data_IF_150993613449
#
_entry.id   IF_150993613449
#
_cell.length_a   1.000
_cell.length_b   1.000
_cell.length_c   1.000
_cell.angle_alpha   90.00
_cell.angle_beta   90.00
_cell.angle_gamma   90.00
#
_symmetry.space_group_name_H-M   'P 1'
#
loop_
_entity.id
_entity.type
_entity.pdbx_description
1 polymer ?
#
# COMPACT_ATOMS: atom_id res chain seq x y z
N UNK A 1 -26.44 20.94 17.97
CA UNK A 1 -24.82 20.30 17.49
C UNK A 1 -24.40 21.33 18.27
N UNK A 2 -23.51 21.46 19.37
CA UNK A 2 -22.31 21.76 20.22
C UNK A 2 -21.25 20.81 19.37
N UNK A 3 -20.68 22.04 18.53
CA UNK A 3 -19.27 21.62 17.96
C UNK A 3 -18.61 21.56 19.22
N UNK A 4 -17.67 20.37 19.66
CA UNK A 4 -16.86 20.05 20.56
C UNK A 4 -15.48 20.96 20.16
N UNK A 5 -14.60 22.05 20.57
CA UNK A 5 -14.13 22.52 19.95
C UNK A 5 -12.46 21.67 20.03
N UNK A 6 -12.11 20.64 19.51
CA UNK A 6 -10.95 19.95 19.18
C UNK A 6 -9.84 20.18 19.66
N UNK A 7 -9.48 21.36 19.82
CA UNK A 7 -8.17 22.25 20.33
C UNK A 7 -8.25 21.93 22.33
N UNK A 8 -9.79 21.74 22.46
CA UNK A 8 -9.42 21.63 24.15
C UNK A 8 -9.97 20.16 24.97
N UNK A 9 -9.63 19.52 24.15
CA UNK A 9 -10.17 18.04 24.35
C UNK A 9 -8.83 17.42 25.56
N UNK A 10 -9.15 17.45 26.70
CA UNK A 10 -8.06 16.81 27.48
C UNK A 10 -7.59 15.66 26.91
N UNK A 11 -6.42 14.93 27.18
CA UNK A 11 -5.23 13.59 27.05
C UNK A 11 -6.11 12.20 27.00
N UNK A 12 -6.80 12.57 28.69
CA UNK A 12 -7.75 11.13 28.78
C UNK A 12 -8.89 10.91 28.16
N UNK A 13 -9.33 12.30 27.63
CA UNK A 13 -10.82 12.02 26.83
C UNK A 13 -10.29 11.74 25.37
N UNK A 14 -9.14 12.05 24.94
CA UNK A 14 -8.17 11.54 23.44
C UNK A 14 -8.13 10.45 23.71
N UNK A 15 -7.57 9.53 24.93
CA UNK A 15 -7.72 8.04 24.94
C UNK A 15 -9.08 7.43 24.78
N UNK A 16 -9.99 7.91 25.54
CA UNK A 16 -11.42 7.46 25.02
C UNK A 16 -12.00 7.42 24.14
N UNK A 17 -12.04 8.98 23.51
CA UNK A 17 -12.89 8.56 22.20
C UNK A 17 -12.32 8.22 20.28
N UNK A 18 -10.68 8.56 20.99
CA UNK A 18 -9.81 7.82 19.60
C UNK A 18 -8.75 7.03 19.32
N UNK A 19 -8.21 6.73 20.61
CA UNK A 19 -7.23 5.85 20.85
C UNK A 19 -7.58 4.67 20.85
N UNK A 20 -9.03 4.40 22.14
CA UNK A 20 -9.52 3.40 22.60
C UNK A 20 -10.49 2.79 21.37
N UNK A 21 -11.12 3.85 20.64
CA UNK A 21 -11.05 3.46 19.31
C UNK A 21 -10.54 2.74 18.34
N UNK A 22 -9.64 2.91 17.81
CA UNK A 22 -8.74 2.60 17.03
C UNK A 22 -8.22 1.49 17.56
N UNK A 23 -7.92 0.84 18.74
CA UNK A 23 -7.43 -0.42 19.33
C UNK A 23 -8.23 -1.32 19.16
N UNK A 24 -9.74 -0.81 19.48
CA UNK A 24 -10.92 -2.10 18.54
C UNK A 24 -10.73 -2.36 17.42
N UNK A 25 -11.49 -1.52 16.81
CA UNK A 25 -11.03 -1.40 15.40
C UNK A 25 -9.85 -2.28 15.07
N UNK A 26 -8.66 -2.50 15.36
CA UNK A 26 -7.78 -3.03 15.18
C UNK A 26 -7.45 -4.67 15.89
N UNK A 27 -8.82 -5.05 16.63
CA UNK A 27 -8.99 -6.37 17.17
C UNK A 27 -8.50 -6.56 18.73
N UNK A 28 -7.72 -5.62 19.33
CA UNK A 28 -7.41 -4.84 20.57
C UNK A 28 -8.61 -5.10 21.61
N UNK A 29 -8.52 -6.68 22.83
CA UNK A 29 -9.14 -6.40 24.02
C UNK A 29 -8.83 -5.73 25.33
N UNK A 30 -9.62 -5.24 25.69
CA UNK A 30 -9.02 -3.89 27.33
C UNK A 30 -9.11 -4.78 27.96
N UNK A 31 -9.68 -6.25 28.08
CA UNK A 31 -10.35 -6.99 29.17
C UNK A 31 -8.77 -8.09 29.35
N UNK A 32 -8.31 -8.63 28.07
CA UNK A 32 -7.26 -9.73 27.94
C UNK A 32 -5.62 -9.12 27.57
N UNK A 33 -5.21 -8.50 26.61
CA UNK A 33 -4.82 -7.79 25.84
C UNK A 33 -4.22 -6.51 25.66
N UNK A 34 -4.83 -5.61 26.31
CA UNK A 34 -4.45 -4.09 26.70
C UNK A 34 -4.39 -4.03 28.19
N UNK A 35 -3.54 -3.05 28.80
CA UNK A 35 -3.35 -2.16 29.82
C UNK A 35 -3.11 -1.02 29.73
N UNK A 36 -3.85 -0.17 30.56
CA UNK A 36 -3.70 1.07 30.60
C UNK A 36 -3.21 1.71 32.18
N UNK A 37 -2.25 2.87 31.51
CA UNK A 37 -1.47 3.29 32.81
C UNK A 37 -0.79 2.18 33.17
N UNK A 38 0.38 1.42 32.50
CA UNK A 38 1.22 0.27 33.13
C UNK A 38 2.40 1.10 33.92
N UNK A 39 2.27 0.49 35.34
CA UNK A 39 3.92 1.20 35.55
C UNK A 39 4.93 0.54 34.84
N UNK A 40 6.20 1.55 34.61
CA UNK A 40 7.38 0.65 34.43
C UNK A 40 8.08 1.08 35.17
N UNK A 41 9.26 0.31 35.54
CA UNK A 41 10.69 0.59 36.33
C UNK A 41 11.81 1.27 35.68
N UNK A 42 13.19 1.19 36.67
CA UNK A 42 14.34 1.93 35.79
C UNK A 42 13.88 2.70 35.16
N UNK A 43 13.30 3.54 34.76
CA UNK A 43 13.55 5.37 34.46
C UNK A 43 14.73 6.24 35.18
N UNK A 44 15.37 6.45 33.96
CA UNK A 44 16.34 7.97 34.09
C UNK A 44 15.86 9.01 34.81
N UNK A 45 14.52 9.27 36.15
CA UNK A 45 14.23 9.91 36.34
C UNK A 45 14.42 9.85 38.27
N UNK A 46 14.56 10.22 39.45
CA UNK A 46 14.73 10.38 40.25
C UNK A 46 13.75 9.35 41.31
N UNK A 47 12.52 9.16 40.56
CA UNK A 47 11.51 8.49 40.76
C UNK A 47 12.01 7.19 40.55
N UNK A 48 12.77 7.18 39.65
CA UNK A 48 12.77 5.36 38.65
C UNK A 48 11.65 4.92 38.54
N UNK A 49 10.63 5.57 38.12
CA UNK A 49 8.85 4.88 37.96
C UNK A 49 8.89 5.69 36.68
N UNK A 50 7.63 5.34 36.15
CA UNK A 50 6.91 5.82 34.59
C UNK A 50 5.52 4.79 34.70
N UNK A 51 4.20 5.82 34.14
CA UNK A 51 3.28 5.11 33.37
C UNK A 51 3.38 5.28 32.00
N UNK A 52 3.60 3.74 31.59
CA UNK A 52 2.75 4.07 30.33
C UNK A 52 1.42 3.97 29.81
N UNK A 53 1.24 4.84 28.91
CA UNK A 53 -0.39 5.34 28.59
C UNK A 53 -0.98 4.02 28.58
N UNK A 54 -0.36 3.12 27.64
CA UNK A 54 -1.17 1.83 27.26
C UNK A 54 0.04 0.52 26.55
N UNK A 55 0.06 -0.30 27.27
CA UNK A 55 1.02 -1.81 26.31
C UNK A 55 -0.49 -2.78 25.97
N UNK A 56 0.72 -3.62 24.66
CA UNK A 56 -0.13 -4.27 24.11
C UNK A 56 0.41 -5.78 24.47
N UNK A 57 -0.25 -6.57 24.78
CA UNK A 57 0.55 -7.93 24.88
C UNK A 57 -0.18 -9.16 23.51
N UNK A 58 1.21 -9.77 23.29
CA UNK A 58 1.15 -10.89 22.12
C UNK A 58 0.18 -11.93 23.19
N UNK A 59 0.28 -13.15 22.02
CA UNK A 59 -0.74 -14.16 21.99
C UNK A 59 0.54 -14.99 23.41
N UNK A 60 1.13 -14.76 23.82
CA UNK A 60 2.05 -15.44 24.82
C UNK A 60 2.18 -14.38 25.84
N UNK A 61 1.52 -13.50 26.38
CA UNK A 61 1.37 -12.52 27.60
C UNK A 61 2.45 -11.33 27.69
N UNK A 62 3.69 -11.87 26.35
CA UNK A 62 4.43 -10.85 26.66
C UNK A 62 4.12 -9.21 25.90
N UNK A 63 4.76 -8.44 26.59
CA UNK A 63 4.06 -7.02 25.83
C UNK A 63 5.07 -7.00 24.47
N UNK A 64 4.41 -6.74 23.79
CA UNK A 64 4.96 -6.42 22.17
C UNK A 64 4.85 -4.51 21.79
N UNK A 65 4.04 -4.01 22.34
CA UNK A 65 3.91 -2.47 22.17
C UNK A 65 3.54 -1.85 22.96
N UNK A 66 4.39 -1.12 22.97
CA UNK A 66 3.90 0.47 23.79
C UNK A 66 3.34 1.62 23.25
N UNK A 67 2.35 2.19 23.74
CA UNK A 67 1.53 3.50 23.47
C UNK A 67 1.52 4.83 23.91
N UNK A 68 2.24 6.09 23.99
CA UNK A 68 2.10 6.94 24.18
C UNK A 68 1.47 8.10 23.28
N UNK A 69 0.54 8.77 24.59
CA UNK A 69 -0.94 9.18 23.96
C UNK A 69 -0.49 11.06 24.25
N UNK A 70 -0.87 12.03 23.80
CA UNK A 70 -1.23 13.21 23.59
C UNK A 70 -2.02 13.70 23.41
N UNK A 71 -2.78 15.13 23.68
CA UNK A 71 -3.87 16.14 23.32
C UNK A 71 -3.67 16.10 22.30
N UNK A 72 -4.81 16.14 21.41
CA UNK A 72 -5.51 16.36 20.09
C UNK A 72 -4.71 17.46 19.58
N UNK A 73 -4.50 18.25 20.36
CA UNK A 73 -3.70 19.87 19.72
C UNK A 73 -2.24 19.65 20.19
N UNK A 74 -1.89 18.88 20.58
CA UNK A 74 0.01 18.69 20.81
C UNK A 74 0.45 17.69 19.55
N UNK A 75 1.08 18.22 19.15
CA UNK A 75 2.38 17.24 17.95
C UNK A 75 2.91 15.94 18.37
N UNK A 76 2.34 14.67 17.98
CA UNK A 76 2.51 13.43 19.21
C UNK A 76 4.27 13.41 19.05
N UNK A 77 4.77 13.60 18.09
CA UNK A 77 6.20 13.47 17.90
C UNK A 77 7.09 13.77 19.54
N UNK A 78 6.43 14.90 20.27
CA UNK A 78 6.96 15.19 21.52
C UNK A 78 7.15 14.12 22.61
N UNK A 79 5.92 13.02 22.66
CA UNK A 79 6.21 11.77 22.90
C UNK A 79 7.25 10.69 22.48
N UNK A 80 7.80 11.44 21.74
CA UNK A 80 8.72 10.09 20.73
C UNK A 80 9.73 9.60 21.72
N UNK A 81 10.33 10.50 22.34
CA UNK A 81 11.07 10.40 23.37
C UNK A 81 11.12 9.41 24.94
N UNK A 82 10.03 9.87 25.37
CA UNK A 82 9.37 9.03 26.47
C UNK A 82 8.78 7.68 26.27
N UNK A 83 8.23 7.59 25.08
CA UNK A 83 7.92 6.02 24.57
C UNK A 83 9.26 5.23 24.38
N UNK A 84 9.83 6.07 23.42
CA UNK A 84 11.22 5.01 23.60
C UNK A 84 11.95 4.50 24.94
N UNK A 85 11.56 5.58 26.21
CA UNK A 85 12.03 5.34 27.30
C UNK A 85 11.43 4.13 27.79
N UNK A 86 10.34 4.40 27.74
CA UNK A 86 9.29 3.34 28.32
C UNK A 86 9.71 1.96 27.82
N UNK A 87 10.06 2.26 26.19
CA UNK A 87 10.06 0.44 25.63
C UNK A 87 11.44 -0.19 26.18
N UNK A 88 12.76 0.94 26.41
CA UNK A 88 13.65 0.65 27.03
C UNK A 88 14.11 0.09 28.35
N UNK A 89 13.34 0.46 29.13
CA UNK A 89 12.91 0.15 30.73
C UNK A 89 12.39 -1.12 30.53
N UNK A 90 10.77 -1.61 29.63
CA UNK A 90 10.25 -2.96 29.34
C UNK A 90 11.06 -4.30 28.52
N UNK A 91 12.02 -3.77 27.87
CA UNK A 91 13.14 -4.49 26.90
C UNK A 91 14.27 -5.02 28.51
N UNK A 92 14.42 -4.33 29.36
CA UNK A 92 15.54 -4.49 30.32
C UNK A 92 14.77 -5.55 31.38
N UNK A 93 13.63 -5.15 31.24
CA UNK A 93 12.77 -6.11 32.74
C UNK A 93 12.47 -7.34 32.32
N UNK A 94 11.41 -7.50 30.32
CA UNK A 94 11.41 -8.34 30.39
C UNK A 94 12.23 -9.14 29.04
N UNK A 95 13.19 -8.79 28.34
CA UNK A 95 13.70 -9.30 27.50
C UNK A 95 13.33 -9.08 25.64
N UNK A 96 12.48 -8.10 25.89
CA UNK A 96 12.03 -8.13 24.52
C UNK A 96 11.56 -6.82 24.03
N UNK A 97 12.31 -6.48 22.96
CA UNK A 97 12.09 -4.95 22.29
C UNK A 97 10.56 -4.32 22.22
N UNK A 98 9.71 -4.09 22.76
CA UNK A 98 8.23 -3.78 22.34
C UNK A 98 8.45 -3.02 20.93
N UNK A 99 7.31 -2.78 20.17
CA UNK A 99 7.10 -2.25 19.31
C UNK A 99 6.28 -0.47 19.91
N UNK A 100 7.22 0.59 19.24
CA UNK A 100 6.80 2.21 19.79
C UNK A 100 5.76 2.61 19.05
N UNK A 101 4.30 2.58 19.64
CA UNK A 101 3.38 3.89 18.76
C UNK A 101 3.42 4.98 19.88
N UNK A 102 3.25 6.58 18.74
CA UNK A 102 2.84 7.57 19.76
C UNK A 102 1.91 8.33 19.00
N UNK A 103 1.08 8.74 19.52
CA UNK A 103 -0.26 8.78 19.15
C UNK A 103 -0.87 10.38 19.49
N UNK A 104 -1.83 11.48 19.22
CA UNK A 104 -2.06 12.20 19.53
C UNK A 104 -4.03 11.91 19.48
N UNK A 105 -4.13 11.12 18.83
CA UNK A 105 -5.72 10.19 18.27
C UNK A 105 -5.96 10.77 16.69
N UNK A 106 -5.30 11.61 16.25
CA UNK A 106 -5.54 12.50 14.19
C UNK A 106 -4.12 11.79 13.95
N UNK A 107 -2.99 11.91 14.53
CA UNK A 107 -1.68 11.41 14.28
C UNK A 107 -1.08 10.34 14.84
N UNK A 108 -0.69 9.41 13.92
CA UNK A 108 0.11 8.28 14.43
C UNK A 108 1.41 7.73 14.06
N UNK A 109 2.16 7.76 14.85
CA UNK A 109 3.10 6.88 14.39
C UNK A 109 3.86 5.66 14.94
N UNK A 110 4.64 4.76 14.16
CA UNK A 110 5.31 3.55 14.57
C UNK A 110 6.59 3.49 14.34
N UNK A 111 7.29 2.98 15.30
CA UNK A 111 8.63 2.38 15.28
C UNK A 111 9.22 1.58 16.02
N UNK A 112 9.43 0.60 15.21
CA UNK A 112 10.68 -0.59 15.19
C UNK A 112 11.95 -0.21 15.03
N UNK A 113 12.43 0.32 16.13
CA UNK A 113 13.82 1.30 16.27
C UNK A 113 14.53 0.24 16.00
N UNK A 114 14.72 -1.26 16.02
CA UNK A 114 15.63 -2.19 15.50
C UNK A 114 15.69 -2.32 14.07
N UNK A 115 14.73 -2.31 13.63
CA UNK A 115 14.56 -1.88 12.10
C UNK A 115 14.49 -0.65 11.38
N UNK A 116 13.72 -0.50 11.66
CA UNK A 116 13.26 1.26 10.85
C UNK A 116 13.37 2.67 11.35
N UNK A 117 13.50 3.87 10.66
CA UNK A 117 12.90 5.01 11.26
C UNK A 117 11.39 5.27 12.00
N UNK A 118 11.18 6.10 12.91
CA UNK A 118 9.99 6.34 13.08
C UNK A 118 9.42 7.05 11.67
N UNK A 119 7.75 6.22 11.70
CA UNK A 119 6.86 7.32 10.21
C UNK A 119 5.34 6.97 10.42
N UNK A 120 4.80 8.04 10.24
CA UNK A 120 3.64 8.16 10.14
C UNK A 120 2.23 6.42 9.31
N UNK A 121 1.80 6.32 10.39
CA UNK A 121 0.72 5.32 9.76
C UNK A 121 -0.77 5.73 10.34
N UNK A 122 -1.89 5.24 9.67
CA UNK A 122 -3.06 5.96 9.74
C UNK A 122 -3.91 5.22 10.74
N UNK A 123 -3.63 4.22 11.53
CA UNK A 123 -3.92 3.98 12.79
C UNK A 123 -3.06 2.50 13.76
N UNK A 124 -3.82 2.26 14.63
CA UNK A 124 -2.68 0.92 15.56
C UNK A 124 -2.63 -0.08 14.65
N UNK A 125 -1.74 -1.00 14.65
CA UNK A 125 -1.76 -2.48 14.25
C UNK A 125 -2.64 -2.95 14.44
N UNK A 126 -2.72 -4.48 14.48
CA UNK A 126 -3.52 -5.68 15.17
C UNK A 126 -2.43 -6.49 15.57
N UNK A 127 -2.70 -7.50 16.46
CA UNK A 127 -1.85 -8.22 17.46
C UNK A 127 -0.72 -8.74 16.57
N UNK A 128 -1.49 -9.49 15.45
CA UNK A 128 -0.38 -10.28 14.52
C UNK A 128 0.47 -9.43 14.12
N UNK A 129 -0.19 -8.37 13.79
CA UNK A 129 1.29 -7.85 12.53
C UNK A 129 1.95 -7.14 13.73
N UNK A 130 1.57 -6.62 14.44
CA UNK A 130 3.02 -6.23 15.48
C UNK A 130 3.86 -7.20 15.85
N UNK A 131 2.70 -8.45 16.71
CA UNK A 131 3.98 -9.91 16.74
C UNK A 131 4.75 -10.32 15.05
N UNK A 132 4.51 -9.98 14.37
CA UNK A 132 5.19 -10.27 12.26
C UNK A 132 6.51 -9.37 12.35
N UNK A 133 6.17 -8.35 12.67
CA UNK A 133 7.32 -7.03 12.90
C UNK A 133 8.16 -7.66 13.91
N UNK A 134 7.91 -7.78 14.92
CA UNK A 134 9.05 -8.48 16.27
C UNK A 134 9.63 -10.16 15.67
N UNK A 135 8.68 -10.79 14.96
CA UNK A 135 9.50 -12.04 14.46
C UNK A 135 10.44 -11.76 13.49
N UNK A 136 9.98 -10.83 12.27
CA UNK A 136 10.82 -11.12 10.99
C UNK A 136 12.59 -9.96 11.58
N UNK A 137 12.48 -9.22 12.94
CA UNK A 137 14.36 -8.88 13.08
C UNK A 137 14.57 -9.94 13.26
N UNK A 138 14.39 -11.53 13.39
CA UNK A 138 15.49 -12.66 13.60
C UNK A 138 15.39 -13.58 12.31
N UNK A 139 13.83 -13.63 11.87
CA UNK A 139 13.77 -14.58 10.46
C UNK A 139 13.65 -13.41 9.35
N UNK A 140 13.87 -12.55 9.13
CA UNK A 140 14.01 -11.93 7.97
C UNK A 140 15.80 -12.05 7.15
N UNK A 141 15.79 -12.36 6.20
CA UNK A 141 17.26 -12.13 5.74
C UNK A 141 17.22 -11.57 4.24
N UNK A 142 18.83 -11.16 4.59
CA UNK A 142 19.09 -9.84 2.94
C UNK A 142 18.64 -10.10 1.48
N UNK A 143 18.34 -9.42 0.79
CA UNK A 143 18.02 -9.47 -0.34
C UNK A 143 19.01 -8.75 -1.64
N UNK A 144 19.85 -8.52 -0.79
CA UNK A 144 21.10 -7.79 -1.76
C UNK A 144 21.68 -8.90 -2.65
N UNK A 145 21.65 -9.74 -2.51
CA UNK A 145 21.61 -10.91 -3.85
C UNK A 145 20.32 -12.00 -3.96
N UNK A 146 19.64 -11.60 -4.46
CA UNK A 146 18.37 -12.15 -4.47
C UNK A 146 18.38 -13.90 -5.61
N UNK A 147 18.07 -14.50 -5.29
CA UNK A 147 17.65 -15.70 -5.72
C UNK A 147 16.86 -16.00 -6.65
N UNK A 148 16.74 -15.37 -7.89
CA UNK A 148 15.60 -15.39 -8.48
C UNK A 148 15.40 -16.70 -9.44
N UNK A 149 13.91 -17.29 -9.79
CA UNK A 149 13.46 -17.90 -10.47
C UNK A 149 13.80 -18.31 -11.96
N UNK A 150 14.56 -18.91 -13.29
CA UNK A 150 14.88 -18.74 -14.17
C UNK A 150 13.51 -19.15 -14.73
N UNK A 151 12.45 -20.12 -13.84
CA UNK A 151 10.95 -20.27 -14.41
C UNK A 151 10.16 -19.34 -14.52
N UNK A 152 10.42 -18.12 -13.59
CA UNK A 152 9.21 -17.00 -13.72
C UNK A 152 10.26 -16.22 -14.73
N UNK A 153 11.44 -15.62 -14.34
CA UNK A 153 12.23 -14.54 -15.18
C UNK A 153 13.53 -14.91 -15.16
N UNK A 154 13.56 -15.15 -17.21
CA UNK A 154 15.04 -15.60 -17.44
C UNK A 154 16.06 -14.59 -18.16
N UNK A 155 15.01 -13.41 -18.86
CA UNK A 155 15.67 -12.00 -19.66
C UNK A 155 16.41 -11.03 -18.39
N UNK A 156 17.49 -10.98 -19.19
CA UNK A 156 18.83 -10.09 -18.58
C UNK A 156 18.03 -9.21 -17.86
N UNK A 157 17.30 -8.12 -18.52
CA UNK A 157 16.42 -6.69 -18.00
C UNK A 157 15.58 -7.24 -16.66
N UNK A 158 15.27 -8.55 -17.32
CA UNK A 158 13.94 -8.57 -15.62
C UNK A 158 14.56 -8.63 -15.13
N UNK A 159 16.18 -9.73 -14.83
CA UNK A 159 16.73 -10.03 -13.44
C UNK A 159 17.18 -8.81 -12.43
N UNK A 160 17.57 -7.84 -13.83
CA UNK A 160 17.99 -6.15 -13.29
C UNK A 160 17.28 -5.29 -12.47
N UNK A 161 16.09 -5.54 -13.05
CA UNK A 161 14.96 -4.86 -12.36
C UNK A 161 14.47 -5.38 -10.94
N UNK A 162 14.57 -6.51 -10.79
CA UNK A 162 14.91 -7.50 -9.57
C UNK A 162 15.45 -6.96 -8.58
N UNK A 163 16.59 -6.90 -8.98
CA UNK A 163 18.04 -6.56 -8.33
C UNK A 163 17.71 -5.31 -7.92
N UNK A 164 17.48 -4.18 -8.65
CA UNK A 164 17.57 -2.75 -7.94
C UNK A 164 16.57 -2.57 -7.32
N UNK A 165 15.44 -3.07 -7.13
CA UNK A 165 14.18 -3.57 -6.35
C UNK A 165 14.85 -3.91 -4.61
N UNK A 166 15.47 -5.31 -4.95
CA UNK A 166 16.15 -5.75 -4.04
C UNK A 166 17.09 -4.56 -3.16
N UNK A 167 17.82 -4.15 -3.64
CA UNK A 167 18.68 -3.13 -3.76
C UNK A 167 18.27 -2.17 -2.57
N UNK A 168 17.38 -1.54 -3.50
CA UNK A 168 16.83 -0.32 -2.93
C UNK A 168 16.25 -0.50 -1.76
N UNK A 169 15.61 -1.50 -1.43
CA UNK A 169 14.77 -2.12 -0.29
C UNK A 169 15.94 -1.98 0.99
N UNK A 170 16.90 -3.14 0.63
CA UNK A 170 17.87 -3.01 1.53
C UNK A 170 18.62 -1.92 1.79
N UNK A 171 18.55 -0.83 1.44
CA UNK A 171 19.11 0.31 1.64
C UNK A 171 18.01 1.13 2.51
N UNK A 172 16.91 0.52 3.08
CA UNK A 172 15.89 1.07 3.79
C UNK A 172 15.09 1.64 2.53
N UNK A 173 14.95 2.17 1.36
CA UNK A 173 13.70 2.59 0.82
C UNK A 173 12.37 1.26 0.79
N UNK A 174 11.33 2.14 0.99
CA UNK A 174 9.78 1.15 0.89
C UNK A 174 9.25 1.28 -0.03
N UNK A 175 9.82 2.09 -1.17
CA UNK A 175 8.93 2.07 -2.85
C UNK A 175 10.16 2.14 -3.71
N UNK A 176 9.15 1.40 -4.74
CA UNK A 176 10.61 1.27 -5.94
C UNK A 176 9.08 1.48 -7.65
N UNK A 177 9.85 2.28 -8.69
CA UNK A 177 8.62 2.41 -9.56
C UNK A 177 9.11 1.99 -10.62
N UNK A 178 9.27 1.08 -11.38
CA UNK A 178 9.45 0.04 -12.39
C UNK A 178 9.32 0.66 -13.86
N UNK A 179 9.69 1.13 -14.59
CA UNK A 179 9.39 2.04 -16.26
C UNK A 179 10.08 0.62 -17.46
N UNK A 180 9.06 0.38 -17.82
CA UNK A 180 8.83 -1.41 -18.20
C UNK A 180 8.55 -1.36 -19.56
N UNK A 181 8.64 -1.63 -20.85
CA UNK A 181 7.63 -1.62 -22.13
C UNK A 181 6.34 -2.20 -22.07
N UNK A 182 5.51 -2.13 -22.47
CA UNK A 182 4.32 -3.29 -22.99
C UNK A 182 4.99 -4.58 -23.48
N UNK A 183 4.33 -5.55 -23.06
CA UNK A 183 5.10 -6.98 -23.35
C UNK A 183 6.94 -7.45 -23.12
N UNK A 184 7.20 -6.26 -22.20
CA UNK A 184 8.51 -6.47 -21.35
C UNK A 184 8.29 -7.45 -20.63
N UNK A 185 7.14 -7.82 -20.31
CA UNK A 185 6.90 -8.91 -18.90
C UNK A 185 7.09 -8.13 -17.70
N UNK A 186 6.23 -7.23 -17.71
CA UNK A 186 6.13 -6.38 -16.07
C UNK A 186 5.28 -7.39 -15.28
N UNK A 187 4.44 -8.40 -15.42
CA UNK A 187 3.59 -9.07 -14.21
C UNK A 187 4.71 -10.15 -13.99
N UNK A 188 5.85 -10.77 -15.31
CA UNK A 188 6.81 -11.59 -14.41
C UNK A 188 7.78 -10.99 -13.49
N UNK A 189 8.27 -9.63 -13.50
CA UNK A 189 9.27 -9.01 -12.66
C UNK A 189 7.92 -8.85 -11.16
N UNK A 190 7.06 -8.98 -11.49
CA UNK A 190 5.91 -8.35 -10.45
C UNK A 190 6.09 -9.67 -9.63
N UNK A 191 5.80 -11.29 -10.06
CA UNK A 191 5.75 -12.39 -9.31
C UNK A 191 6.88 -13.13 -9.07
N UNK A 192 8.09 -12.28 -9.59
CA UNK A 192 9.86 -12.92 -9.31
C UNK A 192 9.48 -11.92 -8.09
N UNK A 193 9.89 -10.86 -7.72
CA UNK A 193 9.83 -9.74 -6.47
C UNK A 193 8.95 -10.69 -5.46
N UNK A 194 7.56 -10.93 -5.34
CA UNK A 194 6.57 -11.53 -4.57
C UNK A 194 7.44 -13.18 -4.49
N UNK A 195 8.35 -14.18 -4.81
CA UNK A 195 8.68 -15.20 -4.63
C UNK A 195 9.89 -14.81 -4.21
N UNK A 196 10.87 -13.63 -4.58
CA UNK A 196 11.80 -13.43 -3.60
C UNK A 196 11.84 -12.46 -2.29
N UNK A 197 10.30 -12.38 -2.11
CA UNK A 197 10.68 -11.01 -0.94
C UNK A 197 9.70 -12.11 0.02
N UNK A 198 8.65 -12.86 -0.43
CA UNK A 198 8.35 -14.00 0.63
C UNK A 198 9.13 -15.39 1.08
N UNK A 199 10.01 -15.67 0.31
CA UNK A 199 11.16 -16.34 0.47
C UNK A 199 12.10 -15.98 1.48
N UNK A 200 12.51 -14.37 1.88
CA UNK A 200 13.33 -13.92 2.49
C UNK A 200 12.30 -13.10 3.74
N UNK A 201 11.45 -13.03 4.04
CA UNK A 201 10.77 -13.06 5.18
C UNK A 201 10.28 -11.44 5.24
N UNK A 202 10.50 -10.93 3.64
CA UNK A 202 9.97 -9.22 3.83
C UNK A 202 8.67 -9.02 3.75
N UNK A 203 7.74 -9.90 2.92
CA UNK A 203 6.65 -10.04 2.91
C UNK A 203 5.43 -11.51 2.85
N UNK A 204 4.67 -11.32 3.75
CA UNK A 204 3.48 -12.44 3.95
C UNK A 204 2.33 -11.66 3.30
N UNK A 205 1.78 -11.00 3.47
CA UNK A 205 0.61 -10.86 2.56
C UNK A 205 0.38 -9.73 1.61
N UNK A 206 0.01 -9.75 0.42
CA UNK A 206 0.31 -8.93 -0.62
C UNK A 206 -0.73 -8.24 -1.19
N UNK A 207 -0.72 -7.06 -1.90
CA UNK A 207 -1.93 -6.63 -2.19
C UNK A 207 -1.82 -6.09 -3.86
N UNK A 208 -2.32 -6.98 -4.61
CA UNK A 208 -2.11 -6.47 -6.03
C UNK A 208 -3.83 -5.51 -6.87
N UNK A 209 -2.98 -4.47 -7.38
CA UNK A 209 -3.96 -3.33 -7.47
C UNK A 209 -4.04 -3.17 -8.85
N UNK A 210 -4.57 -3.45 -10.03
CA UNK A 210 -5.03 -2.86 -10.97
C UNK A 210 -6.62 -1.91 -11.49
N UNK A 211 -6.24 -1.43 -12.83
CA UNK A 211 -7.46 -0.66 -13.01
C UNK A 211 -8.52 -1.16 -12.95
N UNK A 212 -9.05 -2.05 -14.03
CA UNK A 212 -10.09 -3.18 -14.28
C UNK A 212 -9.86 -4.91 -14.00
N UNK A 213 -11.15 -5.07 -13.98
CA UNK A 213 -11.12 -6.27 -13.54
C UNK A 213 -10.49 -7.43 -14.48
N UNK A 214 -10.66 -7.04 -15.75
CA UNK A 214 -9.94 -8.04 -16.92
C UNK A 214 -8.50 -8.05 -16.08
N UNK A 215 -7.82 -6.94 -15.95
CA UNK A 215 -6.20 -6.64 -15.41
C UNK A 215 -6.15 -7.80 -14.10
N UNK A 216 -6.63 -7.52 -13.10
CA UNK A 216 -7.02 -8.38 -12.12
C UNK A 216 -7.24 -9.51 -12.51
N UNK A 217 -8.12 -10.21 -13.37
CA UNK A 217 -7.98 -11.75 -13.62
C UNK A 217 -6.94 -12.24 -14.34
N UNK A 218 -6.54 -11.31 -15.07
CA UNK A 218 -5.30 -11.97 -15.81
C UNK A 218 -4.07 -12.07 -15.00
N UNK A 219 -3.97 -11.19 -14.37
CA UNK A 219 -2.55 -11.11 -13.03
C UNK A 219 -2.66 -12.36 -12.05
N UNK A 220 -4.21 -12.46 -11.72
CA UNK A 220 -4.05 -13.56 -10.78
C UNK A 220 -3.98 -14.84 -11.15
N UNK A 221 -4.47 -15.01 -12.66
CA UNK A 221 -4.65 -16.33 -13.47
C UNK A 221 -2.98 -16.48 -13.49
N UNK A 222 -1.51 -15.39 -13.96
CA UNK A 222 -0.35 -15.66 -14.02
C UNK A 222 0.47 -16.07 -12.82
N UNK A 223 0.11 -15.34 -12.21
CA UNK A 223 0.40 -15.26 -10.58
C UNK A 223 -0.25 -17.01 -9.37
N UNK A 224 -0.75 -17.70 -9.92
CA UNK A 224 -1.88 -19.25 -9.75
C UNK A 224 -0.39 -19.73 -10.41
N UNK A 225 -0.87 -19.54 -11.95
CA UNK A 225 0.42 -20.41 -12.24
C UNK A 225 1.64 -20.17 -12.09
N UNK A 226 2.57 -19.59 -11.45
CA UNK A 226 3.98 -19.68 -11.73
C UNK A 226 4.07 -19.56 -10.01
N UNK A 227 3.20 -19.40 -8.95
CA UNK A 227 3.50 -19.36 -7.71
C UNK A 227 2.41 -20.36 -7.02
N UNK A 228 2.11 -21.63 -7.62
CA UNK A 228 0.85 -22.09 -7.00
C UNK A 228 0.74 -22.81 -5.66
N UNK A 229 1.74 -22.35 -4.78
CA UNK A 229 1.46 -22.17 -3.55
C UNK A 229 1.01 -21.09 -2.75
N UNK A 230 1.01 -20.34 -3.25
CA UNK A 230 0.44 -18.94 -2.73
C UNK A 230 -1.47 -18.88 -2.95
N UNK A 231 -1.53 -18.44 -1.80
CA UNK A 231 -2.96 -18.52 -1.18
C UNK A 231 -3.74 -17.39 -2.63
N UNK A 232 -4.37 -17.03 -2.96
CA UNK A 232 -5.04 -15.87 -3.73
C UNK A 232 -6.65 -15.92 -3.72
N UNK A 233 -6.54 -14.50 -3.30
CA UNK A 233 -8.38 -13.98 -3.44
C UNK A 233 -8.52 -13.25 -4.53
N UNK A 234 -9.56 -13.01 -5.24
CA UNK A 234 -9.99 -12.12 -5.90
C UNK A 234 -11.09 -11.06 -5.11
N UNK A 235 -10.85 -9.88 -4.65
CA UNK A 235 -12.07 -9.46 -3.99
C UNK A 235 -13.02 -8.75 -5.06
N UNK A 236 -13.16 -8.55 -6.46
CA UNK A 236 -13.92 -8.07 -7.27
C UNK A 236 -15.27 -9.29 -7.64
N UNK A 237 -14.68 -10.64 -7.23
CA UNK A 237 -15.63 -11.97 -7.49
C UNK A 237 -16.12 -12.35 -6.37
N UNK A 238 -16.13 -11.91 -5.13
CA UNK A 238 -16.54 -12.84 -3.78
C UNK A 238 -16.41 -14.54 -3.53
N UNK A 239 -15.73 -14.89 -4.17
CA UNK A 239 -16.01 -16.68 -4.48
C UNK A 239 -14.71 -17.49 -3.78
N UNK A 240 -13.81 -16.37 -3.09
CA UNK A 240 -12.44 -16.93 -2.12
C UNK A 240 -12.26 -16.21 -0.69
N UNK A 241 -11.83 -16.74 0.60
CA UNK A 241 -12.08 -16.21 1.67
C UNK A 241 -10.62 -15.43 1.14
N UNK A 242 -11.11 -13.95 2.17
CA UNK A 242 -9.90 -12.97 2.04
C UNK A 242 -8.61 -13.31 3.47
N UNK A 243 -9.61 -13.82 4.03
CA UNK A 243 -8.97 -13.67 6.11
C UNK A 243 -7.77 -15.20 5.62
N UNK A 244 -7.90 -15.95 4.38
CA UNK A 244 -6.55 -16.91 4.70
C UNK A 244 -6.11 -16.96 3.65
N UNK A 245 -5.85 -15.55 2.41
CA UNK A 245 -5.23 -15.77 1.47
C UNK A 245 -4.41 -15.13 1.24
N UNK A 246 -2.92 -15.27 1.23
CA UNK A 246 -2.04 -14.30 0.93
C UNK A 246 -1.40 -13.45 0.56
N UNK A 247 -2.04 -13.34 -1.13
CA UNK A 247 -2.52 -12.51 -2.12
C UNK A 247 -3.64 -12.16 -2.16
N UNK A 248 -4.31 -10.90 -2.37
CA UNK A 248 -5.63 -10.53 -2.88
C UNK A 248 -5.00 -9.41 -3.68
N UNK A 249 -6.11 -10.08 -4.84
CA UNK A 249 -6.28 -8.92 -5.87
C UNK A 249 -7.05 -8.18 -6.15
N UNK A 250 -7.21 -7.05 -6.40
CA UNK A 250 -8.46 -5.94 -6.46
C UNK A 250 -8.54 -4.47 -7.49
N UNK A 251 -9.77 -4.26 -7.56
CA UNK A 251 -9.46 -2.88 -8.40
C UNK A 251 -8.89 -1.94 -7.39
N UNK A 252 -8.70 -0.95 -7.75
CA UNK A 252 -8.72 0.28 -6.58
C UNK A 252 -9.92 0.53 -6.45
N UNK A 253 -11.08 0.80 -6.86
CA UNK A 253 -12.31 0.99 -6.66
C UNK A 253 -13.17 0.38 -5.50
N UNK A 254 -12.72 -1.06 -5.18
CA UNK A 254 -13.05 -2.30 -4.83
C UNK A 254 -12.16 -2.34 -3.64
N UNK A 255 -10.59 -2.02 -3.06
CA UNK A 255 -10.53 -1.60 -2.52
C UNK A 255 -10.39 -0.39 -1.62
N UNK A 256 -11.06 0.39 -2.04
CA UNK A 256 -11.55 2.22 -1.50
C UNK A 256 -12.62 1.01 -0.52
N UNK A 257 -13.33 0.79 -1.38
CA UNK A 257 -14.88 0.05 0.14
C UNK A 257 -13.97 -0.96 0.82
N UNK A 258 -13.43 -2.11 0.46
CA UNK A 258 -12.96 -2.80 1.11
C UNK A 258 -12.29 -2.18 2.41
N UNK A 259 -11.63 -1.39 2.42
CA UNK A 259 -11.00 -0.90 3.45
C UNK A 259 -12.08 -0.25 4.67
N UNK A 260 -13.28 0.35 4.30
CA UNK A 260 -14.04 1.07 5.14
C UNK A 260 -15.50 -0.06 5.52
N UNK A 261 -15.68 -1.16 4.97
CA UNK A 261 -17.00 -1.92 4.77
C UNK A 261 -16.80 -3.09 5.15
N UNK A 262 -15.83 -3.82 4.75
CA UNK A 262 -15.35 -5.28 4.92
C UNK A 262 -14.86 -5.29 6.31
N UNK A 263 -15.71 -6.28 7.00
CA UNK A 263 -15.16 -7.12 8.52
C UNK A 263 -14.72 -8.25 8.29
N UNK A 264 -13.90 -8.47 9.04
CA UNK A 264 -13.60 -9.91 9.96
C UNK A 264 -14.69 -10.66 10.23
N UNK A 265 -14.34 -12.01 10.54
CA UNK A 265 -15.99 -12.84 10.92
C UNK A 265 -16.04 -12.90 12.59
N UNK A 266 -14.93 -12.11 13.05
CA UNK A 266 -15.08 -11.72 14.62
C UNK A 266 -15.83 -10.28 14.78
N UNK A 267 -15.86 -8.83 13.42
CA UNK A 267 -16.56 -8.17 13.26
C UNK A 267 -15.68 -6.38 13.34
N UNK A 268 -14.38 -7.10 13.31
CA UNK A 268 -13.16 -6.22 13.49
C UNK A 268 -13.02 -5.43 11.88
N UNK A 269 -12.51 -5.00 11.85
CA UNK A 269 -11.29 -4.54 10.26
C UNK A 269 -11.17 -5.58 9.57
N UNK A 270 -11.07 -6.04 8.39
CA UNK A 270 -10.60 -7.24 8.07
C UNK A 270 -8.68 -6.51 7.52
N UNK A 271 -9.05 -5.42 6.79
CA UNK A 271 -7.97 -5.41 6.28
C UNK A 271 -7.12 -3.79 6.94
N UNK A 272 -6.59 -4.10 8.49
CA UNK A 272 -5.87 -3.19 9.12
C UNK A 272 -4.53 -2.35 8.49
N UNK A 273 -3.94 -1.71 9.30
CA UNK A 273 -3.59 -0.57 8.44
C UNK A 273 -1.54 -1.77 8.18
N UNK A 274 -1.47 -2.61 8.96
CA UNK A 274 -0.35 -3.72 8.80
C UNK A 274 -0.34 -4.56 8.14
N UNK A 275 -1.71 -4.57 7.44
CA UNK A 275 -2.43 -6.37 6.92
C UNK A 275 -1.23 -6.70 6.04
N UNK A 276 -1.04 -5.36 4.89
CA UNK A 276 -0.40 -5.71 3.37
C UNK A 276 1.21 -5.41 4.14
N UNK A 277 2.08 -6.35 3.61
CA UNK A 277 3.59 -6.18 3.89
C UNK A 277 4.21 -5.15 2.50
N UNK A 278 3.70 -5.59 1.35
CA UNK A 278 3.90 -5.28 -0.12
C UNK A 278 2.56 -5.09 -1.02
N UNK A 279 2.71 -3.64 -1.44
CA UNK A 279 1.62 -3.16 -2.61
C UNK A 279 2.21 -3.52 -3.94
N UNK A 280 1.73 -4.01 -4.61
CA UNK A 280 1.49 -4.26 -6.27
C UNK A 280 1.00 -3.16 -6.82
N UNK A 281 1.21 -1.91 -8.10
CA UNK A 281 0.48 -1.25 -8.57
C UNK A 281 0.69 -1.41 -9.96
N UNK A 282 -0.02 -2.31 -11.13
CA UNK A 282 -0.15 -2.09 -12.03
C UNK A 282 -0.45 -1.46 -12.77
N UNK A 283 0.15 -0.56 -14.20
CA UNK A 283 -0.21 1.05 -14.96
C UNK A 283 -0.46 2.03 -13.68
N UNK A 284 0.62 2.41 -13.01
CA UNK A 284 0.57 3.60 -11.88
C UNK A 284 0.75 4.36 -12.74
N UNK A 285 -0.53 4.96 -13.10
CA UNK A 285 -0.85 6.58 -13.80
C UNK A 285 -0.81 7.65 -12.62
N UNK A 286 -0.65 8.84 -12.86
CA UNK A 286 -1.03 9.79 -12.05
C UNK A 286 -2.62 9.81 -11.29
N UNK A 287 -3.47 10.00 -12.73
CA UNK A 287 -4.96 9.82 -12.43
C UNK A 287 -5.34 9.21 -11.03
N UNK A 288 -4.50 8.04 -11.27
CA UNK A 288 -4.90 6.94 -10.31
C UNK A 288 -4.60 7.02 -8.77
N UNK A 289 -3.53 7.90 -8.24
CA UNK A 289 -2.97 7.83 -7.10
C UNK A 289 -3.14 9.38 -7.13
N UNK A 290 -3.97 10.61 -7.43
CA UNK A 290 -4.96 11.59 -7.20
C UNK A 290 -5.99 10.94 -6.69
N UNK A 291 -6.62 10.24 -7.28
CA UNK A 291 -7.95 10.35 -6.99
C UNK A 291 -8.33 8.07 -5.75
N UNK A 292 -7.26 7.74 -5.45
CA UNK A 292 -7.22 6.50 -4.61
C UNK A 292 -5.58 6.99 -3.41
N UNK A 293 -5.88 7.81 -3.63
CA UNK A 293 -4.76 8.39 -2.44
C UNK A 293 -4.61 7.45 -1.00
N UNK A 294 -5.73 7.57 -0.47
CA UNK A 294 -6.68 7.34 1.11
C UNK A 294 -6.09 5.65 0.71
N UNK A 295 -5.80 4.54 -0.16
CA UNK A 295 -5.22 3.43 -0.36
C UNK A 295 -4.05 3.53 0.57
N UNK A 296 -3.24 4.06 -0.14
CA UNK A 296 -1.61 4.17 0.16
C UNK A 296 -1.08 5.21 1.48
N UNK A 297 -1.96 6.32 2.21
CA UNK A 297 -1.96 6.49 3.11
C UNK A 297 -2.48 5.95 4.19
N UNK A 298 -3.51 5.01 4.03
CA UNK A 298 -4.07 3.93 4.89
C UNK A 298 -3.11 2.62 5.35
N UNK A 299 -2.88 1.95 3.90
CA UNK A 299 -1.35 0.81 4.60
C UNK A 299 -0.08 0.96 4.54
N UNK A 300 0.42 0.64 5.33
CA UNK A 300 1.62 0.71 6.09
C UNK A 300 2.96 -0.41 5.22
N UNK A 301 2.47 -0.91 4.09
CA UNK A 301 3.27 -1.56 3.45
C UNK A 301 4.39 -1.01 2.15
N UNK A 302 5.69 -2.00 1.75
CA UNK A 302 6.59 -1.82 0.19
C UNK A 302 5.36 -1.47 -0.50
N UNK A 303 6.30 -0.92 -1.45
CA UNK A 303 5.13 -0.60 -2.34
C UNK A 303 6.21 -0.59 -3.86
N UNK A 304 5.50 -1.16 -4.95
CA UNK A 304 6.39 -1.13 -6.31
C UNK A 304 5.31 -1.18 -7.24
N UNK A 305 5.54 -0.08 -7.73
CA UNK A 305 4.64 0.82 -9.19
C UNK A 305 5.27 0.28 -10.39
N UNK A 306 4.21 -0.50 -10.99
CA UNK A 306 4.42 -0.82 -12.55
C UNK A 306 4.29 0.02 -13.32
N UNK A 307 4.93 0.27 -14.48
CA UNK A 307 3.91 0.94 -15.90
C UNK A 307 4.97 1.59 -16.89
N UNK A 308 4.39 1.25 -18.27
CA UNK A 308 4.68 1.19 -19.34
C UNK A 308 5.07 2.30 -20.29
N UNK A 309 4.54 3.49 -19.69
CA UNK A 309 5.16 5.09 -19.74
C UNK A 309 6.09 5.46 -19.52
N UNK A 310 6.62 5.83 -20.65
CA UNK A 310 8.40 6.19 -20.59
C UNK A 310 8.60 7.46 -19.46
N UNK A 311 10.10 6.78 -19.09
CA UNK A 311 10.20 8.00 -18.02
C UNK A 311 10.08 9.06 -17.78
N UNK A 312 10.36 9.79 -19.43
CA UNK A 312 10.59 11.34 -19.59
C UNK A 312 9.11 12.09 -19.64
N UNK A 313 7.73 11.03 -19.83
CA UNK A 313 6.04 11.17 -19.83
C UNK A 313 6.05 10.92 -18.65
N UNK A 314 6.94 10.37 -17.34
CA UNK A 314 6.15 10.56 -16.11
C UNK A 314 5.95 11.41 -15.84
N UNK A 315 4.95 12.00 -14.97
CA UNK A 315 4.66 12.95 -13.59
C UNK A 315 5.19 12.95 -12.68
N UNK A 316 6.03 14.17 -12.58
CA UNK A 316 6.91 14.84 -11.35
C UNK A 316 6.29 14.07 -9.96
N UNK A 317 4.54 14.64 -10.09
CA UNK A 317 4.33 14.04 -8.95
C UNK A 317 4.03 12.56 -8.28
N UNK A 318 4.18 11.58 -9.98
CA UNK A 318 4.13 10.30 -9.64
C UNK A 318 5.63 9.77 -8.76
N UNK A 319 7.00 10.59 -9.39
CA UNK A 319 7.87 10.08 -8.88
C UNK A 319 7.89 10.56 -7.44
N UNK A 320 7.27 11.72 -6.79
CA UNK A 320 7.33 12.05 -5.58
C UNK A 320 6.47 11.25 -4.55
N UNK A 321 5.51 10.39 -5.28
CA UNK A 321 4.79 9.34 -4.43
C UNK A 321 5.63 8.16 -4.13
N UNK A 322 6.45 8.48 -5.20
CA UNK A 322 7.75 6.95 -5.32
C UNK A 322 8.88 7.34 -3.99
N UNK A 323 9.14 8.36 -3.58
CA UNK A 323 10.06 9.25 -2.73
C UNK A 323 11.53 9.45 -3.97
N UNK A 324 10.63 9.20 -5.36
CA UNK A 324 12.29 9.12 -6.38
C UNK A 324 12.20 10.80 -6.81
N UNK A 325 13.61 10.88 -7.40
CA UNK A 325 13.55 12.18 -8.20
C UNK A 325 12.87 12.14 -9.33
N UNK A 326 12.77 13.23 -10.60
CA UNK A 326 11.74 13.70 -10.98
C UNK A 326 12.64 13.05 -12.49
N UNK A 327 12.19 12.00 -13.29
CA UNK A 327 13.17 11.48 -14.51
C UNK A 327 14.24 10.33 -14.25
N UNK A 328 14.33 9.48 -12.37
CA UNK A 328 15.01 8.72 -12.12
C UNK A 328 14.00 7.64 -11.63
N UNK A 329 13.47 6.74 -12.42
CA UNK A 329 12.77 5.54 -11.47
C UNK A 329 13.86 4.45 -11.10
N UNK A 330 13.24 3.70 -10.28
CA UNK A 330 14.17 2.36 -9.81
C UNK A 330 14.79 1.49 -10.46
N UNK A 331 14.16 1.55 -12.19
CA UNK A 331 14.86 0.43 -12.89
C UNK A 331 13.58 1.25 -14.21
N UNK A 332 14.66 1.53 -15.69
CA UNK A 332 13.94 1.70 -16.99
C UNK A 332 14.45 0.73 -17.69
N UNK A 333 13.78 0.29 -17.96
CA UNK A 333 13.55 -0.86 -19.66
C UNK A 333 12.68 -0.30 -20.92
N UNK A 334 12.98 0.53 -21.05
CA UNK A 334 12.08 1.14 -22.51
C UNK A 334 12.01 0.51 -24.02
N UNK A 335 10.82 0.78 -24.39
CA UNK A 335 10.76 0.26 -25.68
C UNK A 335 11.90 -0.01 -26.99
N UNK A 336 12.35 1.30 -27.56
CA UNK A 336 13.73 1.84 -28.10
C UNK A 336 14.66 0.31 -27.51
N UNK A 337 15.10 0.24 -25.93
CA UNK A 337 15.85 -0.76 -25.93
C UNK A 337 15.41 -2.10 -25.86
N UNK A 338 13.89 -2.55 -26.35
CA UNK A 338 13.69 -3.74 -25.94
C UNK A 338 13.23 -4.32 -27.59
N UNK A 339 13.08 -3.22 -28.39
CA UNK A 339 13.54 -3.22 -30.20
C UNK A 339 14.52 -3.67 -30.45
N UNK A 340 15.81 -2.59 -29.65
CA UNK A 340 17.81 -3.14 -29.81
C UNK A 340 18.38 -4.42 -29.65
N UNK A 341 17.16 -4.53 -28.55
CA UNK A 341 17.66 -6.15 -27.44
C UNK A 341 17.03 -6.78 -27.82
N UNK A 342 16.14 -6.75 -29.50
CA UNK A 342 15.61 -7.97 -29.92
C UNK A 342 14.16 -8.86 -29.10
N UNK A 343 13.69 -7.81 -28.18
CA UNK A 343 12.82 -8.65 -27.46
C UNK A 343 11.41 -8.37 -27.73
N UNK A 344 11.02 -7.34 -28.48
CA UNK A 344 10.04 -6.47 -29.24
C UNK A 344 10.55 -6.02 -30.54
N UNK A 345 9.66 -5.97 -31.47
CA UNK A 345 9.34 -5.94 -32.55
C UNK A 345 9.41 -4.14 -33.03
N UNK A 346 9.77 -3.77 -34.11
CA UNK A 346 9.24 -2.33 -34.12
C UNK A 346 8.31 -2.26 -35.01
N UNK A 347 7.20 -1.47 -34.27
CA UNK A 347 6.10 -1.18 -34.96
C UNK A 347 6.16 0.05 -36.42
N UNK A 348 5.21 0.12 -37.23
CA UNK A 348 4.94 1.51 -37.81
C UNK A 348 3.80 1.89 -37.66
N UNK A 349 3.82 3.21 -37.22
CA UNK A 349 2.61 3.61 -36.93
C UNK A 349 1.68 4.14 -38.51
N UNK A 350 0.70 3.38 -38.81
CA UNK A 350 -0.57 4.59 -39.69
C UNK A 350 -1.10 5.58 -39.48
N UNK A 351 -1.03 6.95 -39.35
CA UNK A 351 -1.69 8.15 -39.51
C UNK A 351 -3.08 7.78 -40.76
N UNK A 352 -4.39 6.99 -39.87
CA UNK A 352 -4.86 6.77 -41.29
C UNK A 352 -5.70 8.29 -40.85
N UNK A 353 -5.22 9.31 -41.76
CA UNK A 353 -6.15 10.73 -41.82
C UNK A 353 -8.03 10.16 -42.70
N UNK A 354 -9.07 10.02 -41.54
CA UNK A 354 -9.91 10.22 -42.01
C UNK A 354 -10.73 10.84 -42.75
N UNK A 355 -11.47 10.92 -43.30
CA UNK A 355 -11.72 12.42 -44.49
C UNK A 355 -12.72 13.43 -43.53
N UNK A 356 -13.25 12.48 -43.38
CA UNK A 356 -14.56 13.36 -42.34
C UNK A 356 -13.47 14.35 -41.13
N UNK A 357 -12.85 13.86 -40.68
CA UNK A 357 -11.96 14.71 -39.32
C UNK A 357 -11.11 15.82 -39.84
N UNK A 358 -11.13 15.83 -41.65
CA UNK A 358 -10.11 16.94 -42.03
C UNK A 358 -11.29 17.85 -42.81
N UNK A 359 -12.52 17.19 -43.21
CA UNK A 359 -13.23 18.07 -44.15
C UNK A 359 -14.68 18.37 -43.33
N UNK A 360 -14.81 17.73 -42.37
CA UNK A 360 -16.07 17.25 -41.66
C UNK A 360 -16.98 16.19 -42.21
N UNK A 361 -18.28 15.90 -41.16
CA UNK A 361 -19.09 15.56 -42.01
C UNK A 361 -20.37 16.21 -42.73
N UNK A 362 -20.23 15.63 -44.13
CA UNK A 362 -21.61 16.74 -44.73
C UNK A 362 -22.79 15.92 -44.91
N UNK A 363 -23.74 16.12 -44.02
CA UNK A 363 -25.25 15.77 -43.95
C UNK A 363 -26.28 14.57 -45.13
N UNK A 364 -25.68 16.22 -46.36
CA UNK A 364 -25.86 15.62 -47.28
C UNK A 364 -25.53 14.54 -48.38
N UNK A 365 -24.32 14.19 -48.23
CA UNK A 365 -23.34 12.98 -48.66
C UNK A 365 -23.94 11.89 -47.89
N UNK A 366 -24.43 11.71 -46.07
CA UNK A 366 -24.72 10.34 -45.96
C UNK A 366 -25.95 9.18 -46.12
N UNK A 367 -25.86 8.41 -46.47
CA UNK A 367 -27.04 7.41 -46.62
C UNK A 367 -27.81 7.84 -45.87
N UNK A 368 -28.80 7.04 -45.96
CA UNK A 368 -30.35 7.05 -45.06
C UNK A 368 -30.28 6.27 -43.79
N UNK A 369 -29.51 5.26 -43.93
CA UNK A 369 -28.91 4.57 -42.46
C UNK A 369 -28.07 5.50 -41.64
N UNK A 370 -27.06 5.83 -42.36
CA UNK A 370 -25.96 6.74 -41.77
C UNK A 370 -26.38 8.06 -41.34
N UNK A 371 -27.20 8.37 -41.81
CA UNK A 371 -28.37 10.33 -41.24
C UNK A 371 -28.99 9.44 -40.15
N UNK A 372 -29.63 8.74 -40.28
CA UNK A 372 -30.00 7.90 -38.73
C UNK A 372 -29.13 7.71 -37.73
N UNK A 373 -28.26 7.30 -37.68
CA UNK A 373 -27.18 6.78 -36.29
C UNK A 373 -26.55 8.45 -36.14
N UNK A 374 -26.21 9.45 -37.10
CA UNK A 374 -25.90 10.64 -37.04
C UNK A 374 -26.48 11.46 -36.13
N UNK A 375 -28.11 11.47 -36.79
CA UNK A 375 -28.99 12.12 -35.74
C UNK A 375 -29.38 11.17 -34.18
N UNK A 376 -29.21 10.23 -33.97
CA UNK A 376 -28.90 9.96 -32.74
C UNK A 376 -27.91 10.09 -31.86
N UNK A 377 -26.89 10.15 -32.50
CA UNK A 377 -25.83 10.83 -31.76
C UNK A 377 -25.89 12.37 -31.66
N UNK A 378 -26.19 12.75 -32.35
CA UNK A 378 -26.06 13.98 -31.79
C UNK A 378 -27.26 14.79 -30.81
N UNK A 379 -28.57 13.56 -30.86
CA UNK A 379 -29.57 13.81 -29.74
C UNK A 379 -28.74 13.81 -28.16
N UNK A 380 -27.97 12.37 -28.13
CA UNK A 380 -27.74 11.94 -27.68
C UNK A 380 -26.15 13.22 -26.66
N UNK A 381 -25.68 14.07 -27.48
CA UNK A 381 -24.77 15.32 -27.18
C UNK A 381 -25.36 16.24 -26.77
N UNK A 382 -26.67 16.39 -27.58
CA UNK A 382 -27.45 17.65 -26.76
C UNK A 382 -27.95 17.21 -25.36
N UNK A 383 -28.29 15.93 -24.87
CA UNK A 383 -28.59 15.53 -23.56
C UNK A 383 -27.46 15.93 -22.76
N UNK A 384 -26.32 15.15 -22.92
CA UNK A 384 -25.17 15.45 -22.45
C UNK A 384 -25.02 17.20 -21.87
N UNK A 385 -25.01 18.14 -23.21
CA UNK A 385 -24.46 19.48 -22.81
C UNK A 385 -25.85 19.91 -21.74
N UNK A 386 -26.98 19.55 -22.19
CA UNK A 386 -27.98 20.01 -21.44
C UNK A 386 -28.35 19.68 -19.82
N UNK A 387 -27.31 18.54 -19.49
CA UNK A 387 -27.22 17.98 -18.46
C UNK A 387 -26.30 18.47 -17.36
N UNK A 388 -25.15 19.22 -18.46
CA UNK A 388 -23.83 19.90 -17.61
C UNK A 388 -24.49 21.00 -17.71
N UNK A 389 -25.54 21.60 -18.22
CA UNK A 389 -25.46 23.82 -17.98
C UNK A 389 -26.65 23.43 -17.01
N UNK A 390 -26.96 22.41 -16.05
CA UNK A 390 -27.75 22.46 -14.90
C UNK A 390 -27.26 22.12 -13.70
N UNK A 391 -25.51 22.15 -13.80
CA UNK A 391 -24.75 21.81 -12.71
C UNK A 391 -24.30 22.85 -12.33
#
# INVERSE_FOLDING_TARGET
VKYVDVNKIPEWRTRQLYINLMLKEAGWDFDTNVEEEYPVHHMPTDSKEGFVDYILRGRTGKIIAVIEAKKTSVDPRVGRNQAKLYADCIEQEYGLRPVIFYTNGFETFIWDDMMYPDRRVSSIFSQDEIQLLIDRRDTRRSISKPVIQDAITNRYYQKEAIVRTCEDFEKGSRKALLVMATGSGKTRVAISLVDVLTKADWAKNILFLADRTALVNQAKKNFVNLLPSLTTCNLCENKEDPEVSRMIFSTYPTMMNAIDETRSKDGNRLFTPGHFDLIILDESHRSIYNKYKDIFDYFDALLIGLTATPKDSIGANTYSIFDLETGVPTYAYEYETAVKDKYLVSYHSYETKMKFLEEGIHYDELSDEEKKEFEEIEDVIMDLETNLSQI
#
